data_IF_182713186480
#
_entry.id   IF_182713186480
#
_cell.length_a   1.000
_cell.length_b   1.000
_cell.length_c   1.000
_cell.angle_alpha   90.00
_cell.angle_beta   90.00
_cell.angle_gamma   90.00
#
_symmetry.space_group_name_H-M   'P 1'
#
loop_
_entity.id
_entity.type
_entity.pdbx_description
1 polymer ?
#
# COMPACT_ATOMS: atom_id res chain seq x y z
N UNK A 1 -24.15 17.81 -17.47
CA UNK A 1 -22.62 18.09 -17.16
C UNK A 1 -22.21 17.57 -15.90
N UNK A 2 -21.72 16.28 -16.06
CA UNK A 2 -21.03 16.71 -14.07
C UNK A 2 -19.92 17.09 -13.78
N UNK A 3 -20.62 17.93 -12.98
CA UNK A 3 -19.58 18.63 -11.93
C UNK A 3 -18.75 17.88 -11.05
N UNK A 4 -17.49 18.22 -11.58
CA UNK A 4 -16.26 17.25 -10.49
C UNK A 4 -16.62 17.74 -8.68
N UNK A 5 -17.38 18.54 -8.25
CA UNK A 5 -17.72 19.34 -7.18
C UNK A 5 -18.26 17.85 -6.21
N UNK A 6 -18.65 16.81 -6.58
CA UNK A 6 -18.83 15.68 -5.92
C UNK A 6 -17.80 15.07 -5.31
N UNK A 7 -16.77 15.24 -5.83
CA UNK A 7 -15.47 14.61 -5.66
C UNK A 7 -14.23 15.80 -5.21
N UNK A 8 -14.33 17.01 -5.08
CA UNK A 8 -13.43 18.05 -4.17
C UNK A 8 -13.75 18.04 -3.04
N UNK A 9 -13.07 18.09 -2.15
CA UNK A 9 -13.00 18.39 -0.33
C UNK A 9 -11.62 19.26 -0.43
N UNK A 10 -12.33 20.63 0.09
CA UNK A 10 -11.18 21.70 0.49
C UNK A 10 -10.17 22.10 -0.86
N UNK A 11 -10.86 21.79 -1.78
CA UNK A 11 -9.71 22.38 -3.35
C UNK A 11 -8.81 21.27 -3.58
N UNK A 12 -8.76 20.10 -3.56
CA UNK A 12 -8.31 18.73 -3.72
C UNK A 12 -9.30 17.60 -4.53
N UNK A 13 -8.60 17.75 -5.33
CA UNK A 13 -9.07 15.79 -5.97
C UNK A 13 -9.30 14.83 -4.96
N UNK A 14 -10.49 14.38 -4.72
CA UNK A 14 -10.55 13.11 -2.92
C UNK A 14 -11.07 11.80 -3.90
N UNK A 15 -11.46 11.48 -4.76
CA UNK A 15 -12.30 10.51 -5.56
C UNK A 15 -11.19 9.39 -5.55
N UNK A 16 -9.93 9.42 -5.60
CA UNK A 16 -9.10 8.33 -5.56
C UNK A 16 -9.00 7.47 -4.14
N UNK A 17 -8.64 8.58 -3.12
CA UNK A 17 -8.58 7.97 -1.49
C UNK A 17 -9.19 6.94 -1.02
N UNK A 18 -10.47 6.44 -1.42
CA UNK A 18 -10.83 5.20 -0.91
C UNK A 18 -9.36 3.99 -1.74
N UNK A 19 -9.27 4.35 -2.69
CA UNK A 19 -8.46 3.23 -3.85
C UNK A 19 -7.23 3.26 -2.63
N UNK A 20 -6.42 4.35 -2.40
CA UNK A 20 -4.98 4.32 -1.45
C UNK A 20 -5.31 3.93 -0.18
N UNK A 21 -6.64 4.20 0.95
CA UNK A 21 -6.96 3.60 1.46
C UNK A 21 -7.02 1.92 1.80
N UNK A 22 -7.31 1.31 0.73
CA UNK A 22 -7.74 -0.42 0.57
C UNK A 22 -5.91 -0.79 0.16
N UNK A 23 -5.03 0.16 -0.36
CA UNK A 23 -3.76 -0.54 -0.34
C UNK A 23 -3.31 -0.52 0.77
N UNK A 24 -3.27 0.81 1.39
CA UNK A 24 -2.76 0.77 3.14
C UNK A 24 -3.44 -0.17 3.76
N UNK A 25 -4.58 -0.42 3.82
CA UNK A 25 -4.91 -1.60 4.55
C UNK A 25 -4.43 -3.08 4.55
N UNK A 26 -4.47 -3.16 2.91
CA UNK A 26 -3.81 -4.52 2.71
C UNK A 26 -2.32 -4.92 3.05
N UNK A 27 -1.50 -3.20 2.62
CA UNK A 27 -0.11 -3.31 3.35
C UNK A 27 -0.28 -3.63 4.78
N UNK A 28 -0.75 -3.21 5.62
CA UNK A 28 -1.31 -2.95 7.25
C UNK A 28 -1.33 -4.53 7.59
N UNK A 29 -2.23 -4.96 6.99
CA UNK A 29 -2.89 -6.35 7.05
C UNK A 29 -1.54 -7.48 7.21
N UNK A 30 -0.91 -7.39 5.77
CA UNK A 30 0.20 -8.16 5.71
C UNK A 30 1.43 -8.05 6.52
N UNK A 31 1.70 -7.07 6.93
CA UNK A 31 2.61 -6.77 8.13
C UNK A 31 2.00 -7.44 9.34
N UNK A 32 0.82 -7.51 9.64
CA UNK A 32 0.20 -7.97 11.21
C UNK A 32 0.29 -9.04 11.01
N UNK A 33 0.27 -9.76 10.08
CA UNK A 33 -0.03 -11.22 9.14
C UNK A 33 1.40 -11.95 9.69
N UNK A 34 2.33 -11.51 9.61
CA UNK A 34 4.23 -11.07 9.54
C UNK A 34 4.16 -11.42 10.99
N UNK A 35 4.04 -10.72 11.59
CA UNK A 35 4.49 -10.12 13.34
C UNK A 35 3.97 -11.13 13.89
N UNK A 36 2.37 -11.69 14.17
CA UNK A 36 1.61 -12.72 14.47
C UNK A 36 2.51 -14.25 14.70
N UNK A 37 2.72 -14.99 16.27
CA UNK A 37 3.06 -15.64 16.58
C UNK A 37 3.18 -17.02 15.70
N UNK A 38 3.33 -17.99 15.56
CA UNK A 38 4.03 -19.08 14.51
C UNK A 38 2.74 -20.42 14.35
N UNK A 39 1.26 -20.06 14.72
CA UNK A 39 0.41 -21.11 14.59
C UNK A 39 -0.44 -20.30 13.77
N UNK A 40 -0.02 -19.15 12.66
CA UNK A 40 -0.81 -19.20 11.07
C UNK A 40 0.17 -19.23 10.22
N UNK A 41 1.86 -19.16 10.37
CA UNK A 41 2.56 -20.01 9.54
C UNK A 41 2.40 -20.27 8.33
N UNK A 42 1.58 -21.37 8.36
CA UNK A 42 1.68 -22.60 7.40
C UNK A 42 0.42 -21.72 7.05
N UNK A 43 -0.02 -20.69 6.56
CA UNK A 43 -1.33 -20.26 5.89
C UNK A 43 -0.16 -18.62 4.67
N UNK A 44 0.63 -18.55 5.25
CA UNK A 44 1.28 -17.44 4.31
C UNK A 44 2.75 -18.06 3.63
N UNK A 45 2.82 -18.01 2.86
CA UNK A 45 3.65 -18.47 1.43
C UNK A 45 4.87 -16.93 1.48
N UNK A 46 5.84 -17.02 1.46
CA UNK A 46 6.69 -15.99 1.14
C UNK A 46 6.83 -15.38 -0.48
N UNK A 47 6.46 -16.33 -1.01
CA UNK A 47 6.06 -15.65 -2.41
C UNK A 47 4.66 -15.01 -2.61
N UNK A 48 3.83 -15.55 -1.68
CA UNK A 48 2.81 -14.32 -1.77
C UNK A 48 2.74 -13.45 -0.94
N UNK A 49 3.42 -12.39 -0.27
CA UNK A 49 3.71 -11.86 0.44
C UNK A 49 4.56 -11.01 -0.39
N UNK A 50 5.45 -11.40 -1.16
CA UNK A 50 6.40 -10.82 -2.58
C UNK A 50 5.75 -10.12 -3.49
N UNK A 51 4.92 -11.32 -3.97
CA UNK A 51 4.16 -10.36 -5.27
C UNK A 51 3.11 -9.74 -4.14
N UNK A 52 2.02 -9.39 -3.64
CA UNK A 52 1.52 -8.87 -2.62
C UNK A 52 1.57 -7.61 -2.69
N UNK A 53 3.31 -7.54 -2.37
CA UNK A 53 3.98 -6.00 -1.70
C UNK A 53 4.12 -5.37 -2.98
N UNK A 54 4.88 -6.39 -4.39
CA UNK A 54 5.06 -5.83 -5.56
C UNK A 54 4.00 -4.77 -6.05
N UNK A 55 2.75 -5.75 -6.57
CA UNK A 55 1.72 -4.81 -7.27
C UNK A 55 1.03 -3.80 -5.85
N UNK A 56 1.21 -4.30 -4.78
CA UNK A 56 0.54 -2.68 -3.86
C UNK A 56 1.44 -1.63 -4.19
N UNK A 57 2.52 -2.00 -4.60
CA UNK A 57 4.28 -0.79 -4.74
C UNK A 57 3.67 -0.17 -6.17
N UNK A 58 3.69 -0.83 -7.16
CA UNK A 58 3.36 -0.61 -8.22
C UNK A 58 2.68 0.17 -8.66
N UNK A 59 1.07 -0.78 -8.05
CA UNK A 59 -0.30 0.40 -8.41
C UNK A 59 -0.33 1.46 -7.64
N UNK A 60 0.01 1.77 -6.31
CA UNK A 60 0.22 2.72 -5.88
C UNK A 60 1.13 3.80 -6.61
N UNK A 61 2.22 3.75 -6.95
CA UNK A 61 3.07 4.68 -7.61
C UNK A 61 2.12 4.97 -9.15
N UNK A 62 1.56 3.95 -9.87
CA UNK A 62 0.58 4.51 -11.09
C UNK A 62 -0.50 5.14 -10.69
N UNK A 63 -1.65 4.50 -9.48
CA UNK A 63 -2.02 5.35 -8.66
C UNK A 63 -1.78 7.01 -8.98
N UNK A 64 -0.85 7.42 -8.10
CA UNK A 64 0.16 8.74 -7.68
C UNK A 64 -0.23 9.54 -9.20
N UNK A 65 0.38 8.56 -9.93
CA UNK A 65 0.90 9.31 -11.61
C UNK A 65 -0.18 9.88 -12.01
N UNK A 66 -1.57 9.01 -12.08
CA UNK A 66 -2.48 9.46 -12.31
C UNK A 66 -3.43 9.95 -12.08
N UNK A 67 -3.24 10.39 -10.65
CA UNK A 67 -3.83 11.37 -9.64
C UNK A 67 -3.37 12.76 -10.50
N UNK A 68 -1.76 12.77 -10.21
CA UNK A 68 -1.36 14.39 -10.62
C UNK A 68 -1.72 14.82 -12.02
N UNK A 69 -1.84 13.46 -13.42
CA UNK A 69 -2.64 14.04 -14.33
C UNK A 69 -3.72 14.45 -14.41
N UNK A 70 -5.08 13.73 -13.48
CA UNK A 70 -6.22 13.72 -13.73
C UNK A 70 -6.55 15.89 -12.89
N UNK A 71 -5.96 16.01 -11.89
CA UNK A 71 -5.66 16.90 -11.10
C UNK A 71 -5.25 18.50 -12.14
N UNK A 72 -4.29 18.18 -12.69
CA UNK A 72 -3.60 18.70 -13.83
C UNK A 72 -4.20 19.53 -14.68
N UNK A 73 -5.20 17.96 -15.53
CA UNK A 73 -6.55 18.62 -16.26
C UNK A 73 -7.55 19.29 -16.17
N UNK A 74 -8.10 18.94 -15.11
CA UNK A 74 -8.94 19.68 -14.42
C UNK A 74 -9.04 20.90 -13.29
N UNK A 75 -7.73 21.27 -13.22
CA UNK A 75 -6.95 22.53 -12.50
C UNK A 75 -7.49 22.47 -11.05
N UNK A 76 -7.48 21.47 -10.53
CA UNK A 76 -7.48 21.39 -9.01
C UNK A 76 -6.02 21.08 -8.15
N UNK A 77 -5.95 21.19 -7.17
CA UNK A 77 -4.85 20.88 -6.33
C UNK A 77 -4.51 19.38 -6.06
N UNK A 78 -3.98 19.17 -5.92
CA UNK A 78 -3.55 17.47 -5.89
C UNK A 78 -4.24 17.53 -4.22
N UNK A 79 -4.28 16.12 -3.54
CA UNK A 79 -4.82 15.57 -2.25
C UNK A 79 -3.16 14.88 -1.67
N UNK A 80 -2.45 15.77 -0.49
CA UNK A 80 -1.82 15.50 0.25
C UNK A 80 -1.47 14.26 0.69
N UNK A 81 -2.61 13.93 1.47
CA UNK A 81 -3.43 12.77 1.87
C UNK A 81 -3.00 11.43 1.14
N UNK A 82 -3.33 11.50 -0.25
CA UNK A 82 -2.58 10.67 -0.95
C UNK A 82 -1.12 10.43 -1.20
N UNK A 83 -0.55 11.74 -1.11
CA UNK A 83 0.69 11.44 -1.33
C UNK A 83 1.37 10.69 0.04
N UNK A 84 1.14 10.99 1.13
CA UNK A 84 1.54 10.57 2.54
C UNK A 84 0.99 9.12 2.43
N UNK A 85 0.21 8.61 2.09
CA UNK A 85 -0.60 7.10 2.04
C UNK A 85 0.31 6.51 1.09
N UNK A 86 0.50 6.97 0.03
CA UNK A 86 1.66 6.56 -1.16
C UNK A 86 2.97 6.27 -0.44
N UNK A 87 3.73 7.13 0.14
CA UNK A 87 4.70 6.91 0.98
C UNK A 87 4.73 5.43 1.79
N UNK A 88 3.82 5.71 2.76
CA UNK A 88 3.59 4.70 3.52
C UNK A 88 3.38 3.23 2.98
N UNK A 89 2.75 3.33 2.09
CA UNK A 89 2.50 1.97 1.31
C UNK A 89 3.99 1.31 0.66
N UNK A 90 4.44 2.22 -0.19
CA UNK A 90 5.91 1.78 -0.61
C UNK A 90 6.66 1.41 0.79
N UNK A 91 6.62 2.25 1.77
CA UNK A 91 7.53 1.93 3.10
C UNK A 91 6.82 0.20 3.47
N UNK A 92 6.00 -0.06 3.81
CA UNK A 92 5.26 -1.52 4.05
C UNK A 92 5.51 -2.21 2.87
N UNK A 93 5.51 -2.04 1.68
CA UNK A 93 5.77 -2.92 0.44
C UNK A 93 7.36 -3.49 0.63
N UNK A 94 7.95 -2.39 1.20
CA UNK A 94 9.46 -2.92 1.22
C UNK A 94 10.21 -3.56 2.56
N UNK A 95 9.08 -3.04 3.28
CA UNK A 95 9.17 -3.57 4.93
C UNK A 95 8.73 -5.20 4.85
N UNK A 96 8.01 -5.59 4.35
CA UNK A 96 6.68 -6.86 4.66
C UNK A 96 7.65 -7.69 4.05
N UNK A 97 8.05 -8.33 2.91
CA UNK A 97 9.62 -9.18 2.57
C UNK A 97 10.45 -9.28 3.08
N UNK A 98 11.10 -7.46 3.66
CA UNK A 98 12.53 -8.07 4.26
C UNK A 98 12.10 -8.69 5.79
N UNK A 99 11.13 -8.32 6.60
CA UNK A 99 10.76 -8.99 7.76
C UNK A 99 10.57 -10.21 7.75
N UNK A 100 9.59 -10.69 6.53
CA UNK A 100 9.12 -12.18 6.22
C UNK A 100 10.55 -13.09 6.36
N UNK A 101 11.36 -12.70 5.28
CA UNK A 101 12.59 -12.95 5.14
C UNK A 101 13.75 -13.53 6.48
N UNK A 102 13.83 -12.63 6.50
CA UNK A 102 14.83 -12.28 7.65
C UNK A 102 13.87 -13.18 9.17
N UNK A 103 13.06 -13.04 9.66
CA UNK A 103 11.98 -14.01 10.86
C UNK A 103 12.22 -15.46 10.21
N UNK A 104 12.37 -15.43 9.05
CA UNK A 104 12.42 -17.18 8.65
C UNK A 104 13.82 -17.54 8.88
N UNK A 105 14.63 -17.03 8.58
CA UNK A 105 16.09 -17.03 8.34
C UNK A 105 16.67 -17.28 10.13
N UNK A 106 16.09 -16.58 11.32
CA UNK A 106 16.44 -16.53 12.61
C UNK A 106 16.02 -18.08 12.99
N UNK A 107 14.54 -17.92 12.58
CA UNK A 107 13.89 -19.99 13.50
C UNK A 107 14.54 -20.74 12.93
N UNK A 108 15.11 -20.94 11.42
CA UNK A 108 15.87 -22.12 10.86
C UNK A 108 17.28 -22.50 11.68
N UNK A 109 17.99 -20.82 11.67
CA UNK A 109 19.14 -20.96 12.91
C UNK A 109 18.54 -21.78 14.13
N UNK A 110 17.47 -21.50 15.11
CA UNK A 110 17.49 -22.13 16.37
C UNK A 110 17.30 -23.64 16.48
N UNK A 111 17.11 -24.17 14.68
CA UNK A 111 16.60 -25.59 14.70
C UNK A 111 18.12 -26.48 14.42
N UNK A 112 19.07 -25.74 13.89
CA UNK A 112 20.53 -26.21 13.74
C UNK A 112 21.34 -26.48 14.39
#
# INVERSE_FOLDING_TARGET
>A
MYTYDSFVTDGSFTLLRPIFITFLMISITLFQLIILPKAKQRLINGFTITILSFISLIVTVQLTYFDAIIVDEIGLSGDSINTFMCFTIIVFSLLNPIIYYGKKKLILKEDI
#
